data_IF_448602137389
#
_entry.id   IF_448602137389
#
_cell.length_a   1.000
_cell.length_b   1.000
_cell.length_c   1.000
_cell.angle_alpha   90.00
_cell.angle_beta   90.00
_cell.angle_gamma   90.00
#
_symmetry.space_group_name_H-M   'P 1'
#
loop_
_entity.id
_entity.type
_entity.pdbx_description
1 polymer ?
#
# COMPACT_ATOMS: atom_id res chain seq x y z
N UNK A 1 -1.85 -22.54 11.68
CA UNK A 1 -0.26 -22.00 11.63
C UNK A 1 0.47 -23.32 12.21
N UNK A 2 1.14 -23.52 11.28
CA UNK A 2 2.43 -24.93 11.29
C UNK A 2 3.16 -24.53 12.26
N UNK A 3 3.08 -24.83 13.82
CA UNK A 3 4.05 -24.96 14.88
C UNK A 3 5.70 -25.64 14.12
N UNK A 4 5.61 -26.57 13.79
CA UNK A 4 6.78 -27.67 13.32
C UNK A 4 7.41 -26.37 12.05
N UNK A 5 6.90 -26.04 11.36
CA UNK A 5 7.45 -25.15 10.41
C UNK A 5 7.90 -23.89 11.01
N UNK A 6 7.53 -23.02 11.90
CA UNK A 6 7.96 -22.23 12.39
C UNK A 6 9.14 -22.15 13.40
N UNK A 7 9.17 -23.64 14.41
CA UNK A 7 9.87 -23.79 15.55
C UNK A 7 11.44 -24.24 14.27
N UNK A 8 11.31 -24.95 12.94
CA UNK A 8 12.20 -25.12 12.10
C UNK A 8 13.11 -24.11 11.73
N UNK A 9 12.12 -23.12 11.21
CA UNK A 9 12.52 -21.90 10.73
C UNK A 9 13.22 -21.03 11.82
N UNK A 10 12.92 -20.51 13.14
CA UNK A 10 13.48 -20.21 14.26
C UNK A 10 14.59 -20.72 14.32
N UNK A 11 15.24 -22.20 14.43
CA UNK A 11 16.52 -22.74 14.51
C UNK A 11 17.04 -22.58 13.07
N UNK A 12 16.63 -22.61 12.54
CA UNK A 12 18.11 -22.48 11.02
C UNK A 12 18.20 -20.39 11.59
N UNK A 13 17.35 -19.73 11.48
CA UNK A 13 17.45 -17.96 11.71
C UNK A 13 18.46 -17.95 12.80
N UNK A 14 18.59 -19.13 13.83
CA UNK A 14 19.14 -18.33 15.52
C UNK A 14 20.64 -18.97 14.77
N UNK A 15 20.72 -20.33 13.85
CA UNK A 15 22.00 -20.51 13.25
C UNK A 15 22.85 -19.03 12.83
N UNK A 16 21.98 -19.26 11.59
CA UNK A 16 22.23 -17.59 10.84
C UNK A 16 23.04 -16.86 11.31
N UNK A 17 21.83 -16.09 12.46
CA UNK A 17 22.60 -15.21 13.32
C UNK A 17 23.73 -15.13 14.07
N UNK A 18 24.04 -16.41 14.71
CA UNK A 18 24.83 -16.62 14.84
C UNK A 18 26.38 -16.49 14.06
N UNK A 19 25.75 -17.21 12.90
CA UNK A 19 27.25 -16.82 11.79
C UNK A 19 27.53 -16.07 11.24
N UNK A 20 26.71 -14.92 11.38
CA UNK A 20 26.42 -13.94 10.89
C UNK A 20 26.57 -12.58 12.27
N UNK A 21 26.83 -12.80 12.55
CA UNK A 21 26.83 -11.78 14.09
C UNK A 21 26.95 -10.25 13.84
N UNK A 22 28.07 -10.06 12.78
CA UNK A 22 28.41 -8.76 12.79
C UNK A 22 27.66 -7.69 12.21
N UNK A 23 27.05 -8.81 10.76
CA UNK A 23 26.26 -8.14 9.93
C UNK A 23 24.81 -8.10 10.86
N UNK A 24 24.28 -9.05 11.08
CA UNK A 24 23.06 -9.01 11.97
C UNK A 24 22.73 -8.32 12.70
N UNK A 25 23.75 -7.71 13.56
CA UNK A 25 24.38 -6.43 14.78
C UNK A 25 23.70 -5.45 14.11
N UNK A 26 24.37 -4.71 13.04
CA UNK A 26 24.55 -3.76 12.33
C UNK A 26 22.80 -3.26 11.88
N UNK A 27 22.31 -4.48 11.09
CA UNK A 27 20.53 -4.61 10.77
C UNK A 27 19.62 -4.42 12.16
N UNK A 28 20.40 -4.85 13.45
CA UNK A 28 19.32 -4.27 14.50
C UNK A 28 19.96 -2.90 14.89
N UNK A 29 21.14 -2.90 14.84
CA UNK A 29 21.37 -1.08 15.00
C UNK A 29 20.15 -0.24 14.33
N UNK A 30 19.86 -0.32 13.16
CA UNK A 30 19.65 0.24 12.29
C UNK A 30 18.23 0.13 12.40
N UNK A 31 17.69 -0.92 12.57
CA UNK A 31 16.46 -1.00 13.22
C UNK A 31 15.85 -0.62 14.54
N UNK A 32 16.74 -0.53 15.42
CA UNK A 32 16.28 0.04 16.40
C UNK A 32 16.64 1.95 16.61
N UNK A 33 17.08 2.34 15.61
CA UNK A 33 17.25 3.81 15.64
C UNK A 33 16.61 3.78 14.77
N UNK A 34 15.91 3.36 13.52
CA UNK A 34 14.55 3.87 12.81
C UNK A 34 13.13 3.97 13.82
N UNK A 35 12.89 2.59 14.48
CA UNK A 35 12.38 2.70 15.32
C UNK A 35 12.22 3.96 17.05
N UNK A 36 13.51 4.32 16.85
CA UNK A 36 13.91 5.02 17.92
C UNK A 36 13.47 6.63 17.45
N UNK A 37 13.62 6.59 16.24
CA UNK A 37 13.48 8.18 15.33
C UNK A 37 11.80 8.02 15.11
N UNK A 38 10.77 6.86 15.09
CA UNK A 38 9.38 7.42 14.71
C UNK A 38 8.79 7.07 16.02
N UNK A 39 9.68 6.74 17.21
CA UNK A 39 8.87 7.11 18.81
C UNK A 39 9.14 8.56 19.28
N UNK A 40 9.95 9.07 18.60
CA UNK A 40 10.45 10.55 18.86
C UNK A 40 9.35 11.51 18.47
N UNK A 41 8.80 10.98 17.50
CA UNK A 41 7.33 11.61 16.88
C UNK A 41 6.14 11.42 18.39
N UNK A 42 5.92 12.29 19.39
CA UNK A 42 4.94 12.08 20.18
C UNK A 42 3.70 12.39 19.60
N UNK A 43 2.68 12.38 20.52
CA UNK A 43 1.55 12.99 20.21
C UNK A 43 1.29 14.15 19.93
N UNK A 44 1.67 15.33 20.54
CA UNK A 44 2.17 17.13 20.60
C UNK A 44 3.15 16.71 19.14
N UNK A 45 3.92 16.06 19.09
CA UNK A 45 4.40 16.27 18.17
C UNK A 45 4.06 16.32 16.46
N UNK A 46 3.19 14.91 16.62
CA UNK A 46 1.95 14.78 15.27
C UNK A 46 0.88 15.74 15.16
N UNK A 47 0.42 16.57 16.36
CA UNK A 47 -0.26 17.45 15.94
C UNK A 47 0.24 18.57 15.50
N UNK A 48 1.48 19.03 15.37
CA UNK A 48 2.41 20.26 15.48
C UNK A 48 2.91 20.22 14.16
N UNK A 49 3.75 19.47 13.63
CA UNK A 49 4.17 18.53 13.02
C UNK A 49 4.16 19.67 11.59
N UNK A 50 5.32 20.70 11.33
CA UNK A 50 5.61 20.92 9.68
C UNK A 50 5.88 19.94 8.78
N UNK A 51 5.58 20.63 7.51
CA UNK A 51 6.05 19.54 6.17
C UNK A 51 7.11 19.04 6.26
N UNK A 52 7.95 19.59 6.79
CA UNK A 52 9.50 18.85 7.09
C UNK A 52 9.69 17.70 7.67
N UNK A 53 8.93 18.01 9.19
CA UNK A 53 8.72 16.97 10.43
C UNK A 53 8.41 15.72 9.83
N UNK A 54 6.85 15.77 8.98
CA UNK A 54 6.55 14.90 8.26
C UNK A 54 7.12 14.10 7.33
N UNK A 55 7.87 15.11 6.38
CA UNK A 55 8.80 14.30 5.49
C UNK A 55 10.07 13.55 6.23
N UNK A 56 10.66 13.81 7.74
CA UNK A 56 11.30 12.99 8.68
C UNK A 56 10.70 11.81 8.93
N UNK A 57 9.41 11.95 9.19
CA UNK A 57 8.63 11.09 9.88
C UNK A 57 8.54 10.05 8.79
N UNK A 58 8.06 9.87 7.40
CA UNK A 58 7.75 8.85 6.46
C UNK A 58 8.76 8.59 6.07
N UNK A 59 9.75 9.24 5.35
CA UNK A 59 10.75 9.08 4.73
C UNK A 59 11.35 7.97 4.93
N UNK A 60 12.18 7.87 6.25
CA UNK A 60 12.95 6.85 6.67
C UNK A 60 12.17 5.50 6.55
N UNK A 61 10.52 5.26 6.12
CA UNK A 61 10.28 4.35 6.14
C UNK A 61 10.63 3.16 5.11
N UNK A 62 10.80 1.44 5.49
CA UNK A 62 10.65 0.70 4.23
C UNK A 62 9.74 0.82 3.09
N UNK A 63 8.50 1.01 3.80
CA UNK A 63 7.43 1.32 2.84
C UNK A 63 7.64 1.97 1.83
N UNK A 64 8.50 3.26 1.45
CA UNK A 64 9.07 4.46 1.14
C UNK A 64 10.50 4.00 0.26
N UNK A 65 10.96 2.87 0.28
CA UNK A 65 11.33 2.35 -0.20
C UNK A 65 11.86 2.47 -2.29
N UNK A 66 10.43 2.38 -2.26
CA UNK A 66 10.35 2.45 -4.00
C UNK A 66 10.27 3.63 -4.46
N UNK A 67 10.39 4.65 -3.88
CA UNK A 67 10.38 6.15 -3.99
C UNK A 67 12.06 6.67 -4.10
N UNK A 68 12.25 6.69 -5.25
CA UNK A 68 13.71 7.44 -5.38
C UNK A 68 13.44 9.06 -4.98
N UNK A 69 12.42 9.68 -5.48
CA UNK A 69 12.85 10.99 -4.96
C UNK A 69 11.79 10.63 -3.96
N UNK A 70 11.64 10.95 -2.32
CA UNK A 70 10.98 10.61 -1.41
C UNK A 70 10.01 12.30 -1.26
N UNK A 71 10.55 13.27 -1.45
CA UNK A 71 9.94 14.71 -1.52
C UNK A 71 9.08 14.43 -2.21
N UNK A 72 8.71 14.11 -3.37
CA UNK A 72 7.69 13.89 -4.68
C UNK A 72 6.50 13.23 -4.17
N UNK A 73 6.88 12.17 -3.47
CA UNK A 73 5.46 11.42 -2.84
C UNK A 73 4.85 12.19 -1.53
N UNK A 74 5.92 12.50 -1.01
CA UNK A 74 4.89 13.49 0.17
C UNK A 74 4.39 14.69 -0.10
N UNK A 75 4.70 15.32 -1.10
CA UNK A 75 4.41 16.61 -1.63
C UNK A 75 3.05 16.12 -2.21
N UNK A 76 2.75 15.30 -2.93
CA UNK A 76 2.08 14.61 -3.41
C UNK A 76 0.72 14.28 -2.17
N UNK A 77 1.41 13.78 -1.17
CA UNK A 77 -0.16 13.31 0.27
C UNK A 77 -0.32 14.77 0.37
N UNK A 78 0.55 15.55 0.98
CA UNK A 78 0.39 16.88 1.61
C UNK A 78 -0.96 17.35 0.41
N UNK A 79 -0.38 17.21 -0.35
CA UNK A 79 -1.11 18.04 -1.98
C UNK A 79 -3.62 17.28 -2.01
N UNK A 80 -3.17 16.34 -1.38
CA UNK A 80 -4.04 15.74 -1.56
C UNK A 80 -4.84 15.38 -0.16
N UNK A 81 -4.64 16.27 0.95
CA UNK A 81 -4.93 15.66 2.06
C UNK A 81 -4.99 16.81 3.10
N UNK A 82 -3.72 17.68 2.75
CA UNK A 82 -3.68 18.82 3.53
C UNK A 82 -2.84 18.71 5.15
N UNK A 83 -1.96 19.58 5.52
CA UNK A 83 -1.43 18.80 6.94
C UNK A 83 -2.32 19.25 7.89
N UNK A 84 -3.16 19.96 7.98
CA UNK A 84 -4.04 19.61 9.35
C UNK A 84 -4.87 18.01 9.78
N UNK A 85 -5.75 17.88 8.73
CA UNK A 85 -5.74 16.44 8.45
C UNK A 85 -4.78 15.23 8.80
N UNK A 86 -3.90 15.39 8.26
CA UNK A 86 -2.54 14.75 8.12
C UNK A 86 -2.06 14.27 9.57
N UNK A 87 -2.49 16.12 10.51
CA UNK A 87 -1.56 16.05 11.79
C UNK A 87 -2.73 15.40 12.78
N UNK A 88 -4.15 15.45 12.28
CA UNK A 88 -5.06 14.87 12.95
C UNK A 88 -5.23 13.47 13.34
N UNK A 89 -5.56 13.08 12.22
CA UNK A 89 -5.04 11.25 11.61
C UNK A 89 -3.69 10.28 11.71
N UNK A 90 -2.76 11.24 11.94
CA UNK A 90 -1.49 10.10 12.16
C UNK A 90 -1.31 10.15 14.13
N UNK A 91 -1.75 11.35 14.37
CA UNK A 91 -1.86 11.36 16.32
C UNK A 91 -3.43 10.34 16.22
N UNK A 92 -4.32 10.08 15.66
CA UNK A 92 -5.37 9.55 16.40
C UNK A 92 -5.12 7.74 15.76
N UNK A 93 -4.64 7.72 14.98
CA UNK A 93 -3.70 6.47 14.32
C UNK A 93 -2.69 5.64 15.26
N UNK A 94 -1.87 7.16 15.82
CA UNK A 94 -0.69 6.15 16.69
C UNK A 94 -1.13 6.47 18.08
N UNK A 95 -1.51 7.16 18.81
CA UNK A 95 -1.84 7.97 19.86
C UNK A 95 -3.24 7.69 20.45
N UNK A 96 -4.29 7.39 19.31
CA UNK A 96 -5.75 7.45 19.58
C UNK A 96 -6.16 6.62 20.78
N UNK A 97 -7.08 6.40 21.31
CA UNK A 97 -7.68 5.91 22.65
C UNK A 97 -8.49 4.59 22.19
N UNK A 98 -9.17 4.86 21.05
CA UNK A 98 -9.99 4.12 20.29
C UNK A 98 -9.55 2.88 20.14
N UNK A 99 -10.06 1.65 20.15
CA UNK A 99 -9.55 0.62 19.47
C UNK A 99 -8.93 0.06 18.42
N UNK A 100 -7.76 0.04 17.89
CA UNK A 100 -6.84 -0.29 16.75
C UNK A 100 -7.57 -0.31 15.39
N UNK A 101 -8.69 -1.33 15.67
CA UNK A 101 -9.46 -1.51 14.31
C UNK A 101 -10.15 -0.49 13.81
N UNK A 102 -10.84 0.78 14.80
CA UNK A 102 -11.35 2.04 14.16
C UNK A 102 -10.62 2.94 14.23
N UNK A 103 -9.44 3.09 14.53
CA UNK A 103 -8.16 3.46 14.18
C UNK A 103 -7.87 3.70 12.83
N UNK A 104 -7.59 2.80 12.58
CA UNK A 104 -7.01 2.10 11.45
C UNK A 104 -8.71 2.57 9.91
N UNK A 105 -9.54 2.00 10.13
CA UNK A 105 -10.16 1.80 9.43
C UNK A 105 -11.07 3.57 8.91
N UNK A 106 -10.85 4.88 9.99
CA UNK A 106 -10.84 5.85 10.05
C UNK A 106 -9.78 6.51 9.30
N UNK A 107 -8.49 5.87 9.45
CA UNK A 107 -7.45 6.95 8.69
C UNK A 107 -7.47 6.56 7.62
N UNK A 108 -7.95 5.53 6.90
CA UNK A 108 -7.83 4.75 5.67
C UNK A 108 -9.07 5.06 4.70
N UNK A 109 -9.98 5.59 5.70
CA UNK A 109 -11.33 6.37 5.42
C UNK A 109 -11.11 7.83 4.44
N UNK A 110 -10.17 8.16 5.26
CA UNK A 110 -9.93 10.08 5.27
C UNK A 110 -8.55 10.13 4.64
N UNK A 111 -7.52 9.72 4.55
CA UNK A 111 -6.09 10.19 4.18
C UNK A 111 -5.58 8.98 2.81
N UNK A 112 -5.77 10.05 1.86
CA UNK A 112 -5.19 9.32 0.24
C UNK A 112 -3.53 9.23 0.47
N UNK A 113 -3.34 8.66 -0.26
CA UNK A 113 -2.10 7.86 -0.52
C UNK A 113 -0.92 7.48 0.21
N UNK A 114 -1.67 6.65 1.18
CA UNK A 114 -1.16 6.03 2.68
C UNK A 114 -1.49 4.87 2.66
N UNK A 115 -0.92 3.67 2.33
CA UNK A 115 -1.54 2.65 2.19
C UNK A 115 -1.15 1.56 3.94
N UNK A 116 -1.24 0.54 3.81
CA UNK A 116 -1.30 -0.33 5.05
C UNK A 116 -0.05 -0.62 5.34
N UNK A 117 0.83 -0.75 4.53
CA UNK A 117 2.14 -0.91 4.72
C UNK A 117 2.93 0.38 5.84
N UNK A 118 2.81 1.55 5.05
CA UNK A 118 3.01 3.08 5.69
C UNK A 118 2.41 2.36 7.16
N UNK A 119 1.21 2.62 7.53
CA UNK A 119 0.55 2.85 8.42
C UNK A 119 0.86 1.84 9.50
N UNK A 120 0.91 0.40 9.23
CA UNK A 120 1.81 -0.48 10.01
C UNK A 120 2.87 -0.99 10.52
N UNK A 121 4.18 -0.24 9.42
CA UNK A 121 5.07 0.31 10.05
C UNK A 121 5.42 1.26 11.12
N UNK A 122 4.90 2.34 11.11
CA UNK A 122 4.94 3.15 12.06
C UNK A 122 4.14 2.65 13.16
N UNK A 123 2.95 2.36 13.04
CA UNK A 123 2.68 1.58 14.30
C UNK A 123 3.69 0.44 15.08
N UNK A 124 4.16 -0.33 14.16
CA UNK A 124 5.13 -1.24 14.74
C UNK A 124 6.36 -0.41 15.29
N UNK A 125 7.18 0.85 14.62
CA UNK A 125 8.25 0.79 15.02
C UNK A 125 7.72 1.37 16.74
N UNK A 126 6.65 2.19 17.00
CA UNK A 126 6.40 2.72 17.82
C UNK A 126 6.07 1.96 19.11
N UNK A 127 5.05 0.75 18.96
CA UNK A 127 4.61 -0.33 19.62
C UNK A 127 4.79 -1.95 19.46
N UNK A 128 5.85 -2.25 18.88
CA UNK A 128 6.63 -3.36 18.56
C UNK A 128 6.03 -4.95 19.01
N UNK A 129 5.59 -4.77 20.39
CA UNK A 129 4.83 -5.42 21.50
C UNK A 129 3.34 -5.65 21.37
N UNK A 130 2.83 -4.66 20.53
CA UNK A 130 1.60 -4.96 20.00
C UNK A 130 1.00 -4.81 18.69
N UNK A 131 1.79 -3.91 17.65
CA UNK A 131 1.41 -4.23 16.04
C UNK A 131 2.14 -4.85 15.80
N UNK A 132 1.91 -5.57 14.17
CA UNK A 132 2.34 -6.10 13.30
C UNK A 132 2.95 -5.35 11.82
N UNK A 133 4.31 -5.07 11.42
CA UNK A 133 4.45 -4.85 10.08
C UNK A 133 3.44 -5.56 8.97
N UNK A 134 2.57 -5.24 8.11
CA UNK A 134 1.79 -5.67 7.13
C UNK A 134 2.70 -5.55 5.79
N UNK A 135 3.56 -6.04 4.83
CA UNK A 135 3.66 -5.75 3.67
C UNK A 135 3.63 -7.20 2.90
N UNK A 136 4.32 -7.47 1.75
CA UNK A 136 4.59 -8.77 0.93
C UNK A 136 4.94 -9.47 1.35
N UNK A 137 6.00 -9.11 2.13
CA UNK A 137 7.41 -9.78 2.75
C UNK A 137 6.65 -10.86 4.05
N UNK A 138 5.74 -9.99 4.85
CA UNK A 138 4.90 -10.26 6.11
C UNK A 138 3.97 -11.65 5.35
N UNK A 139 3.23 -10.97 4.50
CA UNK A 139 2.14 -11.98 3.75
C UNK A 139 2.55 -13.28 3.64
N UNK A 140 3.68 -13.38 2.74
CA UNK A 140 4.87 -14.15 2.28
C UNK A 140 5.25 -15.49 3.63
N UNK A 141 5.53 -14.74 4.53
CA UNK A 141 6.18 -15.33 5.30
C UNK A 141 5.09 -16.13 6.40
N UNK A 142 3.77 -15.32 6.44
CA UNK A 142 2.73 -16.20 7.30
C UNK A 142 2.10 -17.25 6.27
N UNK A 143 1.63 -16.76 5.00
CA UNK A 143 1.62 -18.28 4.22
C UNK A 143 2.40 -19.03 4.46
N UNK A 144 3.73 -18.82 4.35
CA UNK A 144 4.70 -20.31 4.58
C UNK A 144 4.36 -20.62 5.86
N UNK A 145 4.20 -20.12 6.76
CA UNK A 145 3.68 -20.81 8.05
C UNK A 145 2.18 -21.44 8.25
N UNK A 146 1.82 -21.15 7.24
CA UNK A 146 0.24 -21.72 6.77
C UNK A 146 -1.08 -21.18 7.37
N UNK A 147 -0.50 -19.47 7.61
CA UNK A 147 -1.57 -18.91 8.52
C UNK A 147 -3.10 -18.95 7.75
N UNK A 148 -4.23 -19.48 7.69
CA UNK A 148 -5.54 -19.37 7.03
C UNK A 148 -6.31 -18.15 6.98
N UNK A 149 -6.75 -17.83 5.63
CA UNK A 149 -7.51 -16.37 5.89
C UNK A 149 -6.52 -15.20 5.24
N UNK A 150 -5.81 -15.25 5.04
CA UNK A 150 -4.88 -13.79 4.63
C UNK A 150 -5.46 -13.09 3.70
N UNK A 151 -5.06 -11.56 4.27
CA UNK A 151 -5.60 -10.92 2.84
C UNK A 151 -4.90 -10.73 1.83
N UNK A 152 -5.14 -11.58 0.58
CA UNK A 152 -4.13 -11.14 -0.39
C UNK A 152 -3.84 -10.30 -0.90
N UNK A 153 -5.37 -8.80 -1.56
CA UNK A 153 -4.90 -7.74 -1.44
C UNK A 153 -5.29 -6.45 -0.20
N UNK A 154 -4.00 -5.56 -0.29
CA UNK A 154 -4.12 -4.89 0.77
C UNK A 154 -5.12 -3.87 1.34
N UNK A 155 -5.91 -3.68 0.04
CA UNK A 155 -7.41 -3.41 -0.03
C UNK A 155 -8.83 -3.83 0.88
N UNK A 156 -8.12 -5.18 0.81
CA UNK A 156 -8.79 -6.34 1.78
C UNK A 156 -8.76 -5.80 3.13
N UNK A 157 -7.33 -5.11 3.33
CA UNK A 157 -6.66 -4.73 5.18
C UNK A 157 -7.63 -3.59 5.97
N UNK A 158 -9.09 -4.45 6.27
CA UNK A 158 -9.74 -3.60 7.48
C UNK A 158 -9.11 -3.69 8.66
N UNK A 159 -9.50 -2.77 9.42
CA UNK A 159 -8.97 -2.58 10.98
C UNK A 159 -9.35 -3.95 11.59
N UNK A 160 -10.40 -4.70 11.38
CA UNK A 160 -10.61 -5.83 12.18
C UNK A 160 -9.34 -7.21 11.66
N UNK A 161 -9.50 -7.32 10.60
CA UNK A 161 -8.31 -7.79 10.03
C UNK A 161 -7.02 -7.79 10.19
N UNK A 162 -6.34 -6.36 9.88
CA UNK A 162 -5.47 -5.99 10.67
C UNK A 162 -5.24 -6.23 12.17
N UNK A 163 -6.25 -5.91 13.34
CA UNK A 163 -6.14 -6.39 14.93
C UNK A 163 -5.85 -8.04 14.70
N UNK A 164 -6.75 -8.96 13.94
CA UNK A 164 -6.37 -10.26 14.03
C UNK A 164 -5.06 -10.44 13.47
N UNK A 165 -4.53 -10.35 12.41
CA UNK A 165 -3.22 -10.06 12.21
C UNK A 165 -2.16 -9.90 13.77
N UNK A 166 -2.91 -8.99 14.14
CA UNK A 166 -1.62 -8.73 15.71
C UNK A 166 -1.91 -9.59 16.36
N UNK A 167 -2.55 -9.85 16.35
CA UNK A 167 -3.20 -11.10 17.62
C UNK A 167 -2.21 -12.36 17.52
N UNK A 168 -2.39 -12.69 15.80
CA UNK A 168 -1.45 -13.73 15.19
C UNK A 168 -0.03 -13.87 15.61
N UNK A 169 0.64 -12.60 14.73
CA UNK A 169 1.95 -12.38 15.29
C UNK A 169 2.45 -12.18 16.93
N UNK A 170 1.24 -11.92 18.09
CA UNK A 170 1.67 -11.90 19.45
C UNK A 170 1.89 -13.42 19.38
N UNK A 171 0.52 -14.40 19.05
CA UNK A 171 0.64 -15.39 19.23
C UNK A 171 2.01 -16.50 18.84
N UNK A 172 2.12 -15.63 17.30
CA UNK A 172 4.06 -16.30 16.76
C UNK A 172 4.74 -15.99 17.99
N UNK A 173 5.04 -14.78 18.48
CA UNK A 173 5.68 -14.12 19.39
C UNK A 173 5.94 -15.07 20.90
N UNK A 174 4.77 -15.50 21.47
CA UNK A 174 4.56 -16.41 22.71
C UNK A 174 5.17 -18.10 22.20
N UNK A 175 4.45 -18.64 20.81
CA UNK A 175 5.19 -19.70 20.59
C UNK A 175 6.65 -19.73 21.00
N UNK A 176 7.08 -18.56 20.42
CA UNK A 176 8.70 -18.97 19.81
C UNK A 176 9.35 -18.19 21.45
N UNK A 177 8.73 -18.22 22.86
CA UNK A 177 9.13 -17.37 23.66
C UNK A 177 10.07 -18.64 25.12
N UNK A 178 10.95 -18.68 24.90
CA UNK A 178 11.88 -19.41 25.58
C UNK A 178 13.23 -18.45 25.82
N UNK A 179 14.11 -18.93 26.62
CA UNK A 179 15.33 -18.42 27.55
C UNK A 179 16.30 -18.46 26.39
N UNK A 180 16.24 -19.48 25.85
CA UNK A 180 17.42 -19.82 24.43
C UNK A 180 17.02 -18.65 23.03
N UNK A 181 16.02 -18.07 23.13
CA UNK A 181 15.29 -17.38 21.73
C UNK A 181 15.74 -15.72 22.31
N UNK A 182 16.82 -15.32 22.17
CA UNK A 182 16.97 -13.76 22.09
C UNK A 182 17.00 -13.16 20.87
N UNK A 183 16.47 -13.86 19.88
CA UNK A 183 16.70 -13.08 18.61
C UNK A 183 15.42 -12.56 17.43
N UNK A 184 14.55 -13.25 18.12
CA UNK A 184 13.02 -12.71 18.16
C UNK A 184 12.53 -12.58 19.17
N UNK A 185 12.34 -11.62 19.29
CA UNK A 185 11.40 -11.14 20.94
C UNK A 185 10.13 -9.98 20.69
N UNK A 186 9.73 -9.66 19.70
CA UNK A 186 9.06 -8.56 19.33
C UNK A 186 8.25 -8.45 17.62
N UNK A 187 7.29 -7.58 17.26
CA UNK A 187 6.65 -7.66 15.92
C UNK A 187 8.16 -7.13 14.98
N UNK A 188 9.05 -6.32 15.89
CA UNK A 188 10.20 -5.23 14.91
C UNK A 188 11.20 -7.08 14.61
N UNK A 189 11.63 -7.49 15.36
CA UNK A 189 12.15 -8.84 15.16
C UNK A 189 11.47 -9.67 14.40
N UNK A 190 10.47 -9.66 14.47
CA UNK A 190 9.74 -11.11 13.84
C UNK A 190 9.91 -10.65 12.71
N UNK A 191 9.45 -9.11 12.26
CA UNK A 191 10.01 -8.88 10.51
C UNK A 191 11.13 -9.10 10.19
N UNK A 192 12.06 -9.13 10.52
CA UNK A 192 13.51 -9.59 10.48
C UNK A 192 13.38 -11.02 10.16
N UNK A 193 13.30 -11.71 11.23
CA UNK A 193 13.09 -13.24 11.09
C UNK A 193 12.20 -13.61 9.70
N UNK A 194 11.16 -13.10 9.63
CA UNK A 194 10.31 -13.60 8.30
C UNK A 194 10.92 -13.36 7.26
N UNK A 195 11.74 -12.03 7.17
CA UNK A 195 12.47 -11.62 5.93
C UNK A 195 13.96 -12.95 5.48
N UNK A 196 14.29 -12.95 6.52
CA UNK A 196 15.68 -14.17 6.35
C UNK A 196 15.17 -15.38 6.31
N UNK A 197 14.15 -15.79 6.87
CA UNK A 197 13.68 -17.85 7.06
C UNK A 197 12.47 -18.01 6.28
N UNK A 198 11.73 -16.70 5.71
CA UNK A 198 10.31 -17.35 4.95
C UNK A 198 9.61 -16.62 4.09
N UNK A 199 10.59 -16.44 3.44
CA UNK A 199 10.43 -15.59 2.02
C UNK A 199 10.04 -16.94 0.63
N UNK A 200 10.09 -18.05 0.77
CA UNK A 200 9.84 -18.76 0.05
C UNK A 200 8.66 -18.67 -0.61
N UNK A 201 8.33 -18.77 -2.00
CA UNK A 201 6.98 -18.97 -2.86
C UNK A 201 6.32 -19.85 -2.46
N UNK A 202 5.17 -19.35 -1.98
CA UNK A 202 4.67 -20.47 -1.24
C UNK A 202 3.29 -21.13 -2.77
N UNK A 203 3.14 -22.56 -1.84
CA UNK A 203 1.90 -22.88 -3.28
C UNK A 203 1.05 -22.31 -3.88
N UNK A 204 0.74 -21.60 -2.89
CA UNK A 204 -0.54 -20.08 -3.05
C UNK A 204 -0.03 -19.25 -4.48
N UNK A 205 1.45 -19.08 -4.59
CA UNK A 205 2.17 -18.05 -5.43
C UNK A 205 2.26 -18.89 -6.69
N UNK A 206 2.27 -20.44 -6.89
CA UNK A 206 2.38 -21.39 -7.73
C UNK A 206 1.18 -21.28 -8.56
N UNK A 207 0.32 -22.27 -7.81
CA UNK A 207 -1.57 -22.16 -8.00
C UNK A 207 -1.92 -21.03 -8.82
N UNK A 208 -1.37 -19.72 -9.04
CA UNK A 208 -1.61 -18.49 -9.66
C UNK A 208 -1.73 -18.67 -11.18
N UNK A 209 -1.58 -19.91 -11.54
CA UNK A 209 -1.19 -20.36 -12.82
C UNK A 209 -2.60 -21.29 -13.06
N UNK A 210 -3.38 -21.29 -12.24
CA UNK A 210 -4.98 -22.85 -12.68
C UNK A 210 -5.96 -22.57 -12.10
N UNK A 211 -5.99 -21.67 -10.90
CA UNK A 211 -7.43 -21.90 -9.57
C UNK A 211 -8.29 -20.12 -9.58
N UNK A 212 -9.49 -21.03 -10.03
CA UNK A 212 -10.43 -19.95 -9.92
C UNK A 212 -10.43 -18.41 -9.24
N UNK A 213 -9.37 -17.63 -9.39
CA UNK A 213 -9.88 -16.19 -8.65
C UNK A 213 -11.12 -16.20 -7.66
N UNK A 214 -11.13 -16.34 -6.68
CA UNK A 214 -12.27 -15.52 -5.81
C UNK A 214 -11.97 -13.61 -6.02
N UNK A 215 -11.63 -13.47 -7.36
CA UNK A 215 -11.66 -11.93 -7.53
C UNK A 215 -11.82 -10.92 -6.15
N UNK A 216 -11.97 -9.60 -6.63
CA UNK A 216 -12.32 -8.58 -5.66
C UNK A 216 -13.52 -8.19 -5.63
N UNK A 217 -14.18 -8.98 -5.21
CA UNK A 217 -15.70 -8.88 -4.95
C UNK A 217 -15.90 -8.37 -3.65
N UNK A 218 -16.13 -7.58 -3.12
CA UNK A 218 -16.82 -6.67 -2.09
C UNK A 218 -18.00 -7.39 -1.46
N UNK A 219 -17.53 -7.75 -0.04
CA UNK A 219 -18.33 -8.30 0.86
C UNK A 219 -19.74 -7.31 1.58
N UNK A 220 -18.77 -6.20 1.59
CA UNK A 220 -19.76 -5.34 2.40
C UNK A 220 -19.39 -3.14 1.07
N UNK A 221 -20.13 -2.65 1.65
CA UNK A 221 -19.97 -1.57 1.11
C UNK A 221 -18.62 -0.83 1.80
N UNK A 222 -18.23 -1.04 2.97
CA UNK A 222 -17.00 -0.68 3.28
C UNK A 222 -15.62 -1.19 2.18
N UNK A 223 -15.86 -2.49 2.32
CA UNK A 223 -14.74 -3.14 1.78
C UNK A 223 -14.85 -2.99 0.02
N UNK A 224 -16.07 -2.51 -0.57
CA UNK A 224 -16.25 -1.97 -1.71
C UNK A 224 -15.19 -0.40 -2.07
N UNK A 225 -15.44 0.25 -1.07
CA UNK A 225 -14.91 1.66 -0.73
C UNK A 225 -13.13 1.23 -0.81
N UNK A 226 -12.66 0.51 0.38
CA UNK A 226 -11.21 0.25 0.52
C UNK A 226 -10.47 -0.63 -0.81
N UNK A 227 -11.33 -0.94 -1.58
CA UNK A 227 -10.79 -1.79 -2.90
C UNK A 227 -11.47 -0.63 -3.65
N UNK A 228 -11.70 0.09 -4.00
CA UNK A 228 -11.77 0.88 -5.32
C UNK A 228 -10.48 2.32 -4.89
N UNK A 229 -10.19 2.55 -3.70
CA UNK A 229 -9.53 3.62 -3.24
C UNK A 229 -7.97 2.86 -3.21
N UNK A 230 -7.76 1.83 -3.13
CA UNK A 230 -6.32 0.88 -3.00
C UNK A 230 -5.98 0.85 -4.87
N UNK A 231 -7.28 0.68 -5.90
CA UNK A 231 -6.96 -0.07 -6.93
C UNK A 231 -6.52 1.94 -7.95
N UNK A 232 -7.72 3.24 -7.41
CA UNK A 232 -7.58 4.55 -7.59
C UNK A 232 -6.23 4.52 -7.39
N UNK A 233 -5.64 4.72 -5.99
CA UNK A 233 -4.41 5.34 -5.57
C UNK A 233 -2.57 4.23 -6.59
N UNK A 234 -3.00 3.11 -6.60
CA UNK A 234 -2.01 2.40 -7.78
C UNK A 234 -2.65 3.20 -8.69
N UNK A 235 -2.95 3.40 -9.54
CA UNK A 235 -3.20 3.80 -10.89
C UNK A 235 -2.10 5.14 -10.96
N UNK A 236 -2.83 6.09 -10.03
CA UNK A 236 -2.13 7.28 -10.04
C UNK A 236 -0.05 7.11 -9.06
N UNK A 237 -0.26 6.02 -8.77
CA UNK A 237 1.47 5.62 -8.21
C UNK A 237 2.01 5.15 -9.55
N UNK A 238 1.33 4.34 -10.23
CA UNK A 238 1.79 4.14 -11.20
C UNK A 238 2.40 5.17 -12.32
N UNK A 239 1.30 6.33 -12.69
CA UNK A 239 1.72 7.20 -13.48
C UNK A 239 3.04 8.16 -12.91
N UNK A 240 2.67 8.13 -11.76
CA UNK A 240 3.75 9.09 -11.13
C UNK A 240 5.38 8.19 -11.67
N UNK A 241 5.31 7.03 -11.20
CA UNK A 241 6.49 6.38 -11.52
C UNK A 241 6.98 6.67 -12.80
N UNK A 242 5.55 6.60 -13.88
CA UNK A 242 5.98 6.77 -15.56
C UNK A 242 6.26 8.33 -15.75
N UNK A 243 6.79 9.35 -14.61
CA UNK A 243 7.17 10.46 -14.80
C UNK A 243 6.17 11.48 -14.83
N UNK A 244 4.76 10.71 -15.36
CA UNK A 244 3.48 11.84 -14.78
C UNK A 244 3.30 12.61 -13.62
N UNK A 245 2.31 13.58 -14.14
CA UNK A 245 1.73 14.63 -12.85
C UNK A 245 0.49 13.98 -12.81
N UNK A 246 0.55 13.27 -11.40
CA UNK A 246 -0.88 11.68 -11.47
C UNK A 246 -1.13 12.32 -9.75
N UNK A 247 -2.69 12.56 -10.31
CA UNK A 247 -3.23 12.87 -9.03
C UNK A 247 -4.55 12.40 -9.02
N UNK A 248 -5.59 11.90 -7.78
CA UNK A 248 -6.57 11.11 -7.70
C UNK A 248 -7.53 12.64 -7.44
N UNK A 249 -8.73 12.02 -7.40
CA UNK A 249 -10.09 13.00 -7.59
C UNK A 249 -10.26 14.19 -8.17
N UNK A 250 -9.58 14.21 -8.87
CA UNK A 250 -9.39 15.61 -9.78
C UNK A 250 -10.60 16.05 -10.88
N UNK A 251 -10.67 17.22 -10.74
CA UNK A 251 -11.85 17.80 -11.73
C UNK A 251 -11.11 18.38 -12.89
N UNK A 252 -11.25 17.33 -14.37
CA UNK A 252 -11.06 18.05 -15.08
C UNK A 252 -11.48 18.68 -16.40
N UNK A 253 -12.93 18.59 -16.03
CA UNK A 253 -14.07 19.35 -16.95
C UNK A 253 -15.19 19.81 -16.21
N UNK A 254 -16.00 20.48 -16.59
CA UNK A 254 -17.19 20.66 -15.68
C UNK A 254 -18.18 19.56 -15.59
N UNK A 255 -18.43 19.36 -14.25
CA UNK A 255 -19.13 18.23 -13.73
C UNK A 255 -18.72 16.92 -13.56
N UNK A 256 -17.12 16.74 -14.07
CA UNK A 256 -16.23 15.45 -14.32
C UNK A 256 -15.58 15.69 -12.84
N UNK A 257 -15.43 15.11 -11.62
CA UNK A 257 -14.24 14.75 -10.88
C UNK A 257 -14.36 13.27 -11.32
N UNK A 258 -12.73 12.79 -11.64
CA UNK A 258 -12.50 11.54 -12.28
C UNK A 258 -11.69 10.94 -11.14
N UNK A 259 -11.51 9.59 -10.91
CA UNK A 259 -10.85 8.67 -9.72
C UNK A 259 -9.26 9.04 -9.81
N UNK A 260 -8.38 8.75 -10.97
CA UNK A 260 -7.29 9.42 -11.23
C UNK A 260 -6.88 10.01 -12.97
N UNK A 261 -6.18 10.60 -12.61
CA UNK A 261 -5.69 11.73 -14.41
C UNK A 261 -3.99 11.29 -14.01
N UNK A 262 -3.62 11.13 -15.48
CA UNK A 262 -2.45 11.49 -15.28
C UNK A 262 -2.26 12.25 -16.66
N UNK A 263 -1.18 13.46 -16.70
CA UNK A 263 -1.40 15.03 -16.57
C UNK A 263 0.80 15.05 -17.37
N UNK A 264 0.76 15.03 -18.65
CA UNK A 264 2.11 16.03 -18.81
C UNK A 264 1.92 16.94 -19.61
N UNK A 265 2.92 17.40 -20.02
CA UNK A 265 2.92 19.34 -20.64
C UNK A 265 4.20 19.06 -21.39
N UNK A 266 3.78 18.78 -22.70
CA UNK A 266 4.68 18.57 -24.28
C UNK A 266 5.10 20.12 -24.53
N UNK A 267 6.19 20.50 -23.06
CA UNK A 267 6.79 21.72 -23.94
C UNK A 267 5.44 22.98 -24.87
N UNK A 268 5.74 22.88 -25.97
CA UNK A 268 4.89 24.18 -26.43
C UNK A 268 4.06 23.62 -27.47
N UNK A 269 3.91 22.37 -27.27
CA UNK A 269 2.80 21.04 -27.71
C UNK A 269 1.19 21.51 -27.05
N UNK A 270 1.40 21.83 -25.70
CA UNK A 270 0.04 21.47 -24.81
C UNK A 270 0.55 20.40 -23.75
N UNK A 271 -0.31 19.85 -24.05
CA UNK A 271 -1.54 19.20 -22.55
C UNK A 271 -1.50 18.21 -23.18
N UNK A 272 -1.19 16.84 -22.44
CA UNK A 272 -1.82 15.84 -22.90
C UNK A 272 -2.21 15.01 -21.19
N UNK A 273 -3.47 14.94 -21.56
CA UNK A 273 -4.09 14.19 -20.07
C UNK A 273 -4.91 12.61 -20.18
N UNK A 274 -4.32 11.94 -19.25
CA UNK A 274 -5.45 11.06 -19.45
C UNK A 274 -6.41 10.35 -18.40
N UNK A 275 -7.53 10.22 -18.34
CA UNK A 275 -8.14 10.47 -17.64
C UNK A 275 -8.94 8.77 -17.08
N UNK A 276 -8.92 8.28 -15.69
CA UNK A 276 -8.90 6.93 -15.23
C UNK A 276 -10.10 6.70 -14.37
N UNK A 277 -11.06 6.24 -14.69
CA UNK A 277 -12.14 5.66 -13.78
C UNK A 277 -12.57 4.51 -13.25
N UNK A 278 -12.12 3.69 -12.10
CA UNK A 278 -12.44 3.42 -11.18
C UNK A 278 -13.28 2.05 -11.03
N UNK A 279 -13.90 1.48 -11.81
CA UNK A 279 -15.44 0.67 -11.34
C UNK A 279 -15.36 -0.63 -10.61
N UNK A 280 -15.27 -1.02 -9.32
CA UNK A 280 -15.53 -2.09 -8.24
C UNK A 280 -16.85 -2.57 -7.57
N UNK A 281 -17.47 -1.39 -7.68
CA UNK A 281 -18.62 -1.96 -7.58
C UNK A 281 -19.41 -0.39 -7.94
N UNK A 282 -21.10 0.17 -7.53
CA UNK A 282 -21.69 1.29 -8.09
C UNK A 282 -22.30 1.52 -9.72
N UNK A 283 -22.50 2.37 -9.69
CA UNK A 283 -23.35 3.01 -11.12
C UNK A 283 -22.35 2.86 -12.44
N UNK A 284 -22.53 2.25 -13.53
CA UNK A 284 -21.99 1.94 -14.83
C UNK A 284 -21.95 3.33 -15.03
N UNK A 285 -23.65 3.86 -15.42
CA UNK A 285 -23.94 5.04 -16.12
C UNK A 285 -23.35 6.49 -15.08
N UNK A 286 -22.97 6.14 -14.14
CA UNK A 286 -22.25 7.47 -13.10
C UNK A 286 -20.34 7.29 -14.06
N UNK A 287 -19.90 5.94 -14.09
CA UNK A 287 -18.94 6.50 -15.13
C UNK A 287 -18.43 6.37 -16.07
N UNK A 288 -19.85 5.88 -16.96
CA UNK A 288 -20.08 6.41 -18.32
C UNK A 288 -20.16 8.17 -18.32
N UNK A 289 -20.88 8.77 -18.04
CA UNK A 289 -21.07 10.09 -17.67
C UNK A 289 -19.43 11.03 -17.80
N UNK A 290 -18.93 10.29 -16.60
CA UNK A 290 -17.28 11.26 -16.24
C UNK A 290 -16.66 11.03 -17.52
N UNK A 291 -16.98 9.67 -17.65
CA UNK A 291 -15.84 9.74 -18.60
C UNK A 291 -16.22 10.40 -20.12
N UNK A 292 -17.50 10.50 -20.66
CA UNK A 292 -18.46 11.00 -21.53
C UNK A 292 -18.18 12.74 -21.16
N UNK A 293 -18.47 13.45 -19.86
CA UNK A 293 -17.59 14.58 -19.86
C UNK A 293 -16.27 15.36 -19.64
N UNK A 294 -15.43 14.20 -19.69
CA UNK A 294 -14.00 14.27 -19.08
C UNK A 294 -13.43 14.37 -20.68
N UNK A 295 -13.74 14.06 -22.00
CA UNK A 295 -13.88 14.17 -23.08
C UNK A 295 -14.61 15.76 -23.77
N UNK A 296 -14.84 16.41 -23.00
CA UNK A 296 -15.30 17.81 -23.10
C UNK A 296 -13.81 18.39 -23.13
N UNK A 297 -12.88 18.28 -22.66
CA UNK A 297 -11.70 18.81 -22.13
C UNK A 297 -10.78 18.17 -23.25
N UNK A 298 -10.29 19.24 -24.39
CA UNK A 298 -9.43 19.02 -25.47
C UNK A 298 -8.29 18.32 -25.05
N UNK A 299 -7.34 18.83 -23.76
CA UNK A 299 -6.57 17.92 -23.44
C UNK A 299 -6.36 16.55 -23.20
N UNK A 300 -7.62 16.05 -23.06
CA UNK A 300 -7.80 14.71 -22.91
C UNK A 300 -7.57 13.94 -24.02
N UNK A 301 -6.95 12.80 -24.23
CA UNK A 301 -6.36 12.17 -25.37
C UNK A 301 -6.66 10.53 -25.26
N UNK A 302 -7.16 10.47 -23.77
CA UNK A 302 -7.55 9.09 -23.42
C UNK A 302 -8.39 8.72 -22.00
N UNK A 303 -9.59 8.08 -22.26
CA UNK A 303 -10.43 7.78 -21.65
C UNK A 303 -10.33 6.03 -21.25
N UNK A 304 -10.43 5.94 -19.66
CA UNK A 304 -9.74 4.58 -19.32
C UNK A 304 -10.94 4.27 -18.43
N UNK A 305 -11.26 2.74 -18.28
CA UNK A 305 -12.26 2.35 -17.27
C UNK A 305 -11.33 1.24 -16.61
N UNK A 306 -11.34 1.48 -15.31
CA UNK A 306 -10.35 0.18 -14.87
C UNK A 306 -11.45 -0.66 -13.70
N UNK A 307 -11.30 -1.88 -14.27
CA UNK A 307 -12.39 -2.82 -13.92
C UNK A 307 -11.90 -4.23 -13.88
N UNK A 308 -12.66 -5.24 -13.22
CA UNK A 308 -12.62 -6.58 -14.02
C UNK A 308 -13.24 -6.90 -14.66
N UNK A 309 -12.99 -8.36 -15.24
CA UNK A 309 -12.98 -8.50 -17.13
C UNK A 309 -14.82 -8.73 -16.79
N UNK A 310 -15.45 -9.49 -15.98
CA UNK A 310 -17.03 -9.24 -15.86
C UNK A 310 -17.60 -7.99 -16.07
N UNK A 311 -17.11 -6.77 -15.52
CA UNK A 311 -17.38 -5.84 -15.50
C UNK A 311 -17.20 -5.17 -16.70
N UNK A 312 -16.36 -5.22 -17.47
CA UNK A 312 -15.43 -4.94 -18.73
C UNK A 312 -16.90 -5.15 -19.64
N UNK A 313 -17.38 -5.95 -20.14
CA UNK A 313 -18.82 -7.19 -20.70
C UNK A 313 -20.32 -6.22 -20.35
N UNK A 314 -19.96 -5.94 -19.42
CA UNK A 314 -21.39 -5.15 -18.62
C UNK A 314 -20.91 -3.57 -19.37
N UNK A 315 -19.99 -2.88 -19.09
CA UNK A 315 -20.19 -2.00 -19.69
C UNK A 315 -20.01 -1.46 -21.08
N UNK A 316 -19.24 -2.51 -21.81
CA UNK A 316 -19.29 -2.29 -23.47
C UNK A 316 -21.01 -2.26 -23.90
N UNK A 317 -21.74 -3.52 -23.54
CA UNK A 317 -23.05 -3.24 -23.72
C UNK A 317 -23.97 -2.19 -22.97
N UNK A 318 -23.85 -1.47 -21.94
CA UNK A 318 -24.27 -0.31 -21.88
C UNK A 318 -23.93 0.98 -22.78
N UNK A 319 -22.78 1.10 -23.59
CA UNK A 319 -22.07 2.13 -23.69
C UNK A 319 -22.39 1.71 -25.85
N UNK A 320 -23.16 0.51 -25.87
CA UNK A 320 -23.17 0.22 -27.24
C UNK A 320 -23.48 1.56 -28.09
N UNK A 321 -24.60 1.76 -27.65
CA UNK A 321 -25.22 2.81 -28.17
C UNK A 321 -24.98 4.32 -28.00
N UNK A 322 -23.48 4.66 -27.60
CA UNK A 322 -23.28 5.82 -27.25
C UNK A 322 -21.65 6.52 -27.79
N UNK A 323 -21.52 7.19 -28.24
CA UNK A 323 -20.80 7.65 -29.55
C UNK A 323 -19.05 7.54 -28.70
N UNK A 324 -19.21 7.11 -27.13
CA UNK A 324 -17.41 7.11 -26.90
C UNK A 324 -17.44 5.50 -27.18
N UNK A 325 -18.39 4.97 -27.92
CA UNK A 325 -17.57 3.54 -27.18
C UNK A 325 -16.53 2.85 -27.73
N UNK A 326 -16.14 3.54 -28.82
CA UNK A 326 -14.94 2.70 -29.70
C UNK A 326 -13.29 3.67 -28.59
N UNK A 327 -13.83 4.57 -28.11
CA UNK A 327 -12.34 5.65 -27.61
C UNK A 327 -12.10 4.97 -26.26
N UNK A 328 -13.10 4.64 -25.49
CA UNK A 328 -13.02 4.21 -24.07
C UNK A 328 -12.29 2.76 -23.84
N UNK A 329 -11.07 3.03 -23.61
CA UNK A 329 -9.99 1.78 -22.98
C UNK A 329 -10.18 1.24 -22.07
N UNK A 330 -9.70 -0.24 -21.62
CA UNK A 330 -10.24 -0.96 -20.11
C UNK A 330 -8.92 -1.21 -19.97
N UNK A 331 -8.91 -0.95 -18.86
CA UNK A 331 -7.65 -2.20 -18.03
C UNK A 331 -7.95 -2.84 -16.72
N UNK A 332 -7.58 -4.06 -16.80
CA UNK A 332 -7.88 -4.63 -15.73
C UNK A 332 -7.49 -4.36 -14.25
N UNK A 333 -8.11 -4.46 -13.32
CA UNK A 333 -7.45 -3.79 -12.07
C UNK A 333 -6.47 -5.12 -11.90
N UNK A 334 -6.66 -6.26 -11.94
CA UNK A 334 -5.57 -7.39 -11.64
C UNK A 334 -4.53 -7.09 -12.34
N UNK A 335 -4.30 -6.48 -13.24
CA UNK A 335 -3.35 -5.93 -14.18
C UNK A 335 -2.53 -5.01 -13.24
N UNK A 336 -3.30 -3.53 -13.10
CA UNK A 336 -2.82 -2.71 -12.57
C UNK A 336 -1.89 -3.26 -11.01
N UNK A 337 -2.59 -3.95 -10.12
CA UNK A 337 -2.17 -4.72 -9.02
C UNK A 337 -0.47 -5.55 -9.27
N UNK A 338 -0.59 -6.04 -10.42
CA UNK A 338 0.33 -6.81 -10.53
C UNK A 338 1.90 -5.26 -11.57
N UNK A 339 1.27 -4.78 -12.40
CA UNK A 339 1.73 -3.86 -12.72
C UNK A 339 3.05 -2.90 -11.73
N UNK A 340 1.55 -2.83 -11.01
CA UNK A 340 2.10 -1.86 -9.41
C UNK A 340 3.33 -2.91 -8.69
N UNK A 341 3.23 -3.94 -8.22
CA UNK A 341 4.52 -4.79 -7.82
C UNK A 341 5.63 -4.92 -8.73
N UNK A 342 5.66 -4.90 -9.78
CA UNK A 342 6.17 -4.77 -10.42
C UNK A 342 7.13 -3.77 -10.62
N UNK A 343 6.65 -2.49 -10.75
CA UNK A 343 7.34 -1.03 -10.89
C UNK A 343 7.96 -1.19 -9.07
N UNK A 344 6.95 -1.29 -7.88
CA UNK A 344 7.57 -1.63 -7.06
C UNK A 344 9.01 -1.64 -6.76
N UNK A 345 9.60 -3.53 -7.39
CA UNK A 345 10.33 -4.51 -6.87
C UNK A 345 11.72 -3.65 -8.39
N UNK A 346 11.47 -3.14 -9.45
CA UNK A 346 12.50 -2.32 -10.34
C UNK A 346 12.44 -1.05 -9.14
N UNK A 347 11.68 -0.02 -8.58
CA UNK A 347 12.40 0.97 -8.25
C UNK A 347 13.05 0.58 -7.00
N UNK A 348 12.70 -0.25 -5.95
CA UNK A 348 13.62 -0.75 -5.10
C UNK A 348 14.94 -1.13 -5.42
N UNK A 349 14.89 -1.97 -6.36
CA UNK A 349 16.22 -2.37 -7.34
C UNK A 349 17.44 -1.64 -7.71
N UNK A 350 16.62 -0.47 -8.14
CA UNK A 350 17.46 0.84 -9.00
C UNK A 350 17.91 2.11 -7.93
N UNK A 351 16.67 2.00 -6.78
CA UNK A 351 17.25 3.09 -5.76
C UNK A 351 18.59 2.35 -4.37
N UNK A 352 18.48 1.27 -4.96
CA UNK A 352 19.93 0.58 -4.16
C UNK A 352 21.03 1.20 -4.76
N UNK A 353 21.07 1.25 -5.79
CA UNK A 353 22.05 1.90 -6.40
C UNK A 353 22.80 3.33 -5.87
N UNK A 354 21.89 4.30 -5.40
CA UNK A 354 22.06 5.44 -4.67
C UNK A 354 22.44 6.75 -5.67
N UNK A 355 21.52 6.24 -7.31
CA UNK A 355 21.92 7.50 -8.31
C UNK A 355 21.07 8.33 -7.78
N UNK A 356 20.06 8.34 -7.03
CA UNK A 356 19.10 9.75 -6.54
C UNK A 356 19.83 10.13 -4.95
N UNK A 357 20.62 11.20 -4.53
CA UNK A 357 20.46 11.63 -3.66
C UNK A 357 19.67 11.67 -2.41
N UNK A 358 19.95 11.18 -1.33
CA UNK A 358 19.01 11.19 -0.03
C UNK A 358 18.63 13.00 0.00
N UNK A 359 17.19 13.05 -0.06
CA UNK A 359 17.28 14.44 0.63
C UNK A 359 16.82 15.58 -0.82
N UNK A 360 16.30 14.76 -1.95
CA UNK A 360 15.66 15.71 -3.44
C UNK A 360 14.50 15.29 -3.79
#
# INVERSE_FOLDING_TARGET
MNKQILLKALTEYQKWFAANKKHASLEYKEREELALHARSFTKEILLSMSEEQLYDYIAPLWAMAMWGNKHYQIDNIIEANGMDLLREQFANLIYGTSPIEKRWDEFRSKVKGIGPAIMSELLCKTYPDSYLLWNKKTYNGFSALEVANLPRFEARLNGHKYSKLCEIGRQIISEIKCPENKVVTNMLTLNSFIWQELQEETKESAATSKGKNKGLLPTSTKEATFIHNDIRDKVAEIGRCLGFRAEVEKRVADGAIVDAVWEVTIGNMGRVIYVFEVQTAGSIDSLILNLMKSKNNKAVQGIVAVTDQKQIERIKREMAALPIKDEVRFWNYEEVLRIHESLQFVNESINNLGLVPKGL
#
